data_IF_104643981317
#
_entry.id   IF_104643981317
#
_cell.length_a   1.000
_cell.length_b   1.000
_cell.length_c   1.000
_cell.angle_alpha   90.00
_cell.angle_beta   90.00
_cell.angle_gamma   90.00
#
_symmetry.space_group_name_H-M   'P 1'
#
loop_
_entity.id
_entity.type
_entity.pdbx_description
1 polymer ?
#
# COMPACT_ATOMS: atom_id res chain seq x y z
N UNK A 1 -6.48 15.04 10.11
CA UNK A 1 -5.51 14.20 11.12
C UNK A 1 -5.82 14.92 12.44
N UNK A 2 -5.84 16.12 12.68
CA UNK A 2 -6.05 16.23 14.18
C UNK A 2 -6.78 15.65 14.73
N UNK A 3 -8.07 15.68 13.91
CA UNK A 3 -9.64 15.04 14.47
C UNK A 3 -9.42 13.52 14.74
N UNK A 4 -8.45 12.67 14.08
CA UNK A 4 -8.07 11.75 14.03
C UNK A 4 -7.23 11.15 15.51
N UNK A 5 -6.57 12.43 15.80
CA UNK A 5 -5.31 11.98 16.74
C UNK A 5 -5.89 12.46 18.17
N UNK A 6 -7.08 13.58 18.09
CA UNK A 6 -7.99 13.88 19.24
C UNK A 6 -8.76 12.46 19.24
N UNK A 7 -9.33 11.93 18.63
CA UNK A 7 -10.32 10.84 18.31
C UNK A 7 -9.58 9.62 19.02
N UNK A 8 -8.48 9.07 18.52
CA UNK A 8 -7.76 8.31 19.63
C UNK A 8 -7.62 9.05 20.73
N UNK A 9 -7.10 9.77 21.04
CA UNK A 9 -6.62 10.88 22.53
C UNK A 9 -7.69 9.72 23.72
N UNK A 10 -9.01 10.57 22.95
CA UNK A 10 -10.23 10.06 23.83
C UNK A 10 -10.28 8.87 24.35
N UNK A 11 -9.97 7.72 23.45
CA UNK A 11 -10.41 6.58 23.45
C UNK A 11 -9.08 5.45 24.23
N UNK A 12 -8.18 6.28 23.64
CA UNK A 12 -7.08 5.29 24.58
C UNK A 12 -6.98 5.79 26.20
N UNK A 13 -7.56 7.59 26.26
CA UNK A 13 -7.30 7.57 28.01
C UNK A 13 -8.64 7.20 28.70
N UNK A 14 -9.58 6.60 27.87
CA UNK A 14 -10.99 5.70 28.06
C UNK A 14 -11.00 4.48 28.06
N UNK A 15 -9.59 3.95 27.98
CA UNK A 15 -9.35 2.35 27.58
C UNK A 15 -10.21 1.55 26.90
N UNK A 16 -11.02 2.08 26.12
CA UNK A 16 -11.89 1.94 24.96
C UNK A 16 -12.44 2.66 23.95
N UNK A 17 -11.72 1.52 22.87
CA UNK A 17 -12.33 2.16 21.15
C UNK A 17 -11.61 1.08 20.25
N UNK A 18 -11.12 1.90 18.98
CA UNK A 18 -10.91 1.16 18.00
C UNK A 18 -9.57 2.41 17.13
N UNK A 19 -8.33 2.02 17.32
CA UNK A 19 -7.47 2.75 16.64
C UNK A 19 -7.24 2.37 15.50
N UNK A 20 -6.48 3.57 14.13
CA UNK A 20 -5.93 2.62 13.05
C UNK A 20 -4.60 2.60 13.20
N UNK A 21 -3.71 1.39 12.80
CA UNK A 21 -2.54 0.83 12.79
C UNK A 21 -1.53 0.85 11.74
N UNK A 22 -0.51 1.33 11.70
CA UNK A 22 0.99 0.78 10.82
C UNK A 22 2.02 0.56 11.15
N UNK A 23 2.41 -0.54 10.91
CA UNK A 23 3.69 -1.11 12.03
C UNK A 23 4.74 -0.02 11.24
N UNK A 24 5.87 0.35 11.92
CA UNK A 24 7.03 0.42 11.02
C UNK A 24 7.04 -0.39 10.06
N UNK A 25 7.72 0.01 8.56
CA UNK A 25 7.96 -0.11 7.10
C UNK A 25 9.15 -1.09 7.55
N UNK A 26 8.83 -2.82 6.67
CA UNK A 26 9.65 -3.64 6.62
C UNK A 26 11.06 -2.56 5.86
N UNK A 27 12.06 -3.21 6.52
CA UNK A 27 13.60 -2.76 6.12
C UNK A 27 13.79 -3.48 4.68
N UNK A 28 13.06 -4.27 3.75
CA UNK A 28 12.97 -4.99 2.49
C UNK A 28 12.26 -4.28 1.53
N UNK A 29 11.05 -3.72 2.14
CA UNK A 29 10.65 -2.94 1.53
C UNK A 29 11.15 -1.51 1.09
N UNK A 30 11.98 -0.75 1.97
CA UNK A 30 12.41 0.55 1.54
C UNK A 30 14.05 0.31 0.63
N UNK A 31 14.56 -1.17 0.86
CA UNK A 31 15.37 -1.67 -0.24
C UNK A 31 14.98 -2.13 -1.48
N UNK A 32 14.34 -2.42 -1.53
CA UNK A 32 13.40 -2.49 -2.79
C UNK A 32 12.41 -1.45 -3.48
N UNK A 33 12.24 -0.03 -2.88
CA UNK A 33 11.68 0.71 -3.02
C UNK A 33 13.17 1.72 -3.66
N UNK A 34 14.12 1.37 -3.24
CA UNK A 34 15.42 1.79 -3.61
C UNK A 34 15.74 1.51 -5.07
N UNK A 35 15.72 0.41 -5.13
CA UNK A 35 16.06 -0.35 -6.36
C UNK A 35 14.95 -0.18 -7.69
N UNK A 36 13.59 0.50 -7.33
CA UNK A 36 12.85 1.07 -8.02
C UNK A 36 13.12 2.48 -8.45
N UNK A 37 13.57 2.94 -7.84
CA UNK A 37 13.64 4.85 -7.97
C UNK A 37 15.06 4.36 -8.94
N UNK A 38 16.02 3.38 -8.48
CA UNK A 38 17.33 3.70 -10.17
C UNK A 38 16.37 2.92 -10.75
N UNK A 39 15.90 1.86 -11.27
CA UNK A 39 15.03 1.19 -12.01
C UNK A 39 14.52 2.90 -13.45
N UNK A 40 14.06 3.88 -12.22
CA UNK A 40 12.94 4.69 -12.87
C UNK A 40 14.00 5.99 -13.19
N UNK A 41 15.73 5.57 -12.79
CA UNK A 41 16.45 6.64 -13.12
C UNK A 41 15.71 8.03 -12.07
N UNK A 42 15.67 7.59 -11.22
CA UNK A 42 15.53 8.78 -9.81
C UNK A 42 16.64 8.39 -9.08
N UNK A 43 17.19 10.20 -8.69
CA UNK A 43 18.70 9.92 -7.54
C UNK A 43 18.13 9.67 -6.57
N UNK A 44 18.37 8.81 -5.36
CA UNK A 44 17.63 8.68 -4.14
C UNK A 44 19.21 8.59 -3.50
N UNK A 45 19.85 9.56 -3.34
CA UNK A 45 21.31 10.00 -2.09
C UNK A 45 20.91 8.86 -0.90
N UNK A 46 21.83 8.20 -0.15
CA UNK A 46 21.81 7.41 0.58
C UNK A 46 21.84 8.13 1.99
N UNK A 47 22.07 9.54 1.98
CA UNK A 47 22.01 10.83 2.96
C UNK A 47 20.66 11.27 3.39
N UNK A 48 19.95 10.83 2.04
CA UNK A 48 18.31 11.23 2.40
C UNK A 48 17.46 10.00 2.75
N UNK A 49 16.67 10.12 3.68
CA UNK A 49 15.74 9.67 4.50
C UNK A 49 14.66 9.40 3.42
N UNK A 50 13.51 8.23 3.69
CA UNK A 50 12.20 7.93 2.94
C UNK A 50 11.60 9.16 2.72
N UNK A 51 11.17 9.47 4.23
CA UNK A 51 10.13 10.65 4.39
C UNK A 51 10.96 12.15 3.57
N UNK A 52 11.81 12.63 3.26
CA UNK A 52 13.22 13.24 2.55
C UNK A 52 13.23 13.12 1.13
N UNK A 53 13.19 11.72 1.24
CA UNK A 53 13.01 11.29 -0.32
C UNK A 53 11.56 11.18 -0.97
N UNK A 54 10.19 11.18 -0.44
CA UNK A 54 9.07 11.73 -0.87
C UNK A 54 9.20 12.87 -1.08
N UNK A 55 9.25 13.50 -0.20
CA UNK A 55 8.90 15.39 -0.78
C UNK A 55 9.64 15.87 -1.61
N UNK A 56 10.99 15.23 -2.08
CA UNK A 56 11.88 15.62 -3.42
C UNK A 56 11.22 14.88 -4.94
N UNK A 57 9.75 13.91 -4.60
CA UNK A 57 9.36 13.80 -5.54
C UNK A 57 8.33 15.26 -6.67
N UNK A 58 8.49 15.33 -7.70
CA UNK A 58 7.40 15.93 -8.07
C UNK A 58 6.25 15.23 -8.77
N UNK A 59 4.98 15.55 -8.44
CA UNK A 59 3.63 14.63 -9.00
C UNK A 59 3.26 15.38 -10.15
N UNK A 60 4.36 16.08 -11.33
CA UNK A 60 4.05 16.54 -12.20
C UNK A 60 4.57 15.80 -13.49
N UNK A 61 5.71 14.45 -12.69
CA UNK A 61 6.83 14.07 -13.98
C UNK A 61 5.82 12.82 -13.70
N UNK A 62 5.70 12.37 -14.75
CA UNK A 62 5.22 10.77 -14.56
C UNK A 62 5.88 9.59 -14.16
N UNK A 63 7.05 9.71 -13.98
CA UNK A 63 8.06 8.70 -13.68
C UNK A 63 7.92 9.21 -12.15
N UNK A 64 7.81 9.92 -11.73
CA UNK A 64 7.72 10.21 -9.98
C UNK A 64 6.32 10.11 -9.80
N UNK A 65 5.70 9.89 -10.04
CA UNK A 65 4.26 8.95 -9.93
C UNK A 65 4.00 7.56 -10.06
N UNK A 66 4.80 7.51 -10.63
CA UNK A 66 4.98 6.00 -10.51
C UNK A 66 5.73 5.66 -10.00
N UNK A 67 6.69 6.42 -8.94
CA UNK A 67 7.87 6.04 -7.67
C UNK A 67 6.45 6.42 -6.70
N UNK A 68 5.97 7.35 -6.78
CA UNK A 68 4.70 7.63 -5.59
C UNK A 68 4.11 6.31 -5.59
N UNK A 69 3.50 5.65 -6.46
CA UNK A 69 2.47 4.44 -6.25
C UNK A 69 3.24 3.46 -5.97
N UNK A 70 4.67 3.31 -6.09
CA UNK A 70 5.14 2.44 -5.70
C UNK A 70 5.60 2.45 -3.98
N UNK A 71 5.70 3.38 -3.72
CA UNK A 71 5.97 4.23 -1.98
C UNK A 71 4.48 3.65 -1.67
N UNK A 72 3.63 3.59 -2.05
CA UNK A 72 2.51 3.09 -1.33
C UNK A 72 2.63 1.75 -0.57
N UNK A 73 3.67 0.59 -1.07
CA UNK A 73 4.14 -0.51 -0.59
C UNK A 73 4.42 -0.59 0.68
N UNK A 74 4.84 0.33 1.14
CA UNK A 74 5.28 0.93 2.74
C UNK A 74 4.29 0.89 3.48
N UNK A 75 3.01 1.04 3.14
CA UNK A 75 1.69 1.35 3.90
C UNK A 75 1.27 -0.14 4.07
N UNK A 76 2.03 -1.40 3.41
CA UNK A 76 1.18 -2.32 3.89
C UNK A 76 1.07 -2.60 5.63
N UNK A 77 0.01 -3.64 6.00
CA UNK A 77 0.33 -3.69 7.37
C UNK A 77 -0.61 -2.66 7.71
N UNK A 78 -1.27 -1.23 7.14
CA UNK A 78 -1.89 -0.88 8.01
C UNK A 78 -3.38 -1.48 8.25
N UNK A 79 -3.93 -1.49 9.62
CA UNK A 79 -5.05 -2.50 10.29
C UNK A 79 -5.67 -1.24 11.31
N UNK A 80 -6.68 -2.10 12.03
CA UNK A 80 -6.94 -1.42 13.03
C UNK A 80 -7.31 -2.41 14.04
N UNK A 81 -6.87 -2.09 15.27
CA UNK A 81 -6.89 -2.80 16.56
C UNK A 81 -8.35 -2.19 17.86
N UNK A 82 -8.84 -2.66 17.90
CA UNK A 82 -9.75 -2.53 18.66
C UNK A 82 -9.22 -2.72 20.09
N UNK A 83 -9.84 -2.40 21.34
CA UNK A 83 -9.62 -2.24 22.60
C UNK A 83 -10.79 -2.19 23.69
N UNK A 84 -10.36 -2.98 24.61
CA UNK A 84 -11.34 -2.58 26.00
C UNK A 84 -10.73 -2.66 27.68
N UNK A 85 -10.23 -1.93 27.94
CA UNK A 85 -9.75 -2.17 29.05
C UNK A 85 -8.04 -1.96 28.92
N UNK A 86 -7.43 -3.04 28.27
CA UNK A 86 -6.26 -3.03 28.07
C UNK A 86 -5.78 -2.09 26.31
N UNK A 87 -4.91 -1.47 26.18
CA UNK A 87 -4.17 -0.88 24.93
C UNK A 87 -3.80 -2.33 24.14
N UNK A 88 -3.96 -2.26 23.01
CA UNK A 88 -3.37 -3.05 21.92
C UNK A 88 -1.64 -2.68 22.20
N UNK A 89 -0.88 -4.12 22.10
CA UNK A 89 0.77 -3.79 21.76
C UNK A 89 1.19 -2.84 20.75
N UNK A 90 0.70 -3.27 19.39
CA UNK A 90 0.24 -2.25 18.24
C UNK A 90 -0.53 -1.32 18.22
N UNK A 91 -0.13 0.04 18.31
CA UNK A 91 -1.25 1.10 19.02
C UNK A 91 -1.22 2.25 17.71
N UNK A 92 0.52 1.96 17.40
CA UNK A 92 1.04 3.07 16.74
C UNK A 92 0.41 3.56 14.88
N UNK A 93 0.34 4.36 15.18
CA UNK A 93 0.54 5.09 13.32
C UNK A 93 2.21 5.17 12.53
N UNK A 94 2.64 4.33 12.63
CA UNK A 94 3.89 4.68 12.10
C UNK A 94 4.18 6.17 11.18
N UNK A 95 3.22 5.94 9.83
CA UNK A 95 3.83 7.39 8.73
C UNK A 95 2.76 8.37 9.89
N UNK A 96 2.25 8.40 11.03
CA UNK A 96 1.86 9.84 11.94
C UNK A 96 2.61 10.03 12.93
N UNK A 97 3.50 9.20 13.28
CA UNK A 97 4.48 9.13 14.78
C UNK A 97 3.71 9.00 15.57
N UNK A 98 2.62 8.64 15.94
CA UNK A 98 0.85 8.99 16.52
C UNK A 98 0.17 7.66 16.86
N UNK A 99 -0.32 7.71 17.98
CA UNK A 99 -1.97 7.07 18.14
C UNK A 99 -3.40 8.10 17.02
N UNK A 100 -3.70 7.10 16.20
CA UNK A 100 -4.63 7.59 15.14
C UNK A 100 -6.12 7.07 15.08
N UNK A 101 -6.79 7.41 14.84
CA UNK A 101 -7.99 6.82 14.66
C UNK A 101 -9.16 7.26 13.31
N UNK A 102 -9.72 6.89 12.81
CA UNK A 102 -10.89 7.20 11.58
C UNK A 102 -11.41 7.32 12.26
N UNK A 103 -12.32 8.56 12.34
CA UNK A 103 -13.32 9.59 13.11
C UNK A 103 -14.19 10.52 12.12
N UNK A 104 -13.37 10.87 10.84
CA UNK A 104 -14.56 11.81 9.92
C UNK A 104 -14.45 11.27 8.37
N UNK A 105 -15.32 9.89 8.12
CA UNK A 105 -15.42 9.74 7.02
C UNK A 105 -16.35 8.52 7.05
N UNK A 106 -18.06 8.59 7.85
CA UNK A 106 -18.71 7.64 8.26
C UNK A 106 -19.54 7.05 7.21
N UNK A 107 -19.54 7.56 5.96
CA UNK A 107 -20.66 7.38 4.64
C UNK A 107 -19.81 6.34 4.16
N UNK A 108 -18.19 5.80 4.04
CA UNK A 108 -17.23 5.30 3.51
C UNK A 108 -16.69 4.41 4.31
N UNK A 109 -16.60 4.09 5.90
CA UNK A 109 -15.75 3.93 6.29
C UNK A 109 -16.35 3.50 7.57
N UNK A 110 -17.05 2.07 8.03
CA UNK A 110 -17.65 1.63 8.78
C UNK A 110 -17.12 1.99 10.20
N UNK A 111 -16.18 1.93 10.43
CA UNK A 111 -15.23 2.02 11.63
C UNK A 111 -15.51 3.48 12.14
N UNK A 112 -15.71 4.18 11.28
CA UNK A 112 -15.50 5.85 11.48
C UNK A 112 -17.09 6.04 12.69
N UNK A 113 -18.41 5.28 12.05
CA UNK A 113 -19.67 5.39 12.84
C UNK A 113 -19.23 5.28 14.76
N UNK A 114 -18.23 3.73 14.62
CA UNK A 114 -18.18 3.35 15.98
C UNK A 114 -17.11 4.44 16.84
N UNK A 115 -16.28 5.18 16.00
CA UNK A 115 -15.49 5.84 16.73
C UNK A 115 -15.93 7.06 16.88
N UNK A 116 -16.54 7.82 16.05
CA UNK A 116 -17.64 8.42 16.28
C UNK A 116 -18.89 8.35 17.67
N UNK A 117 -19.51 7.60 17.70
CA UNK A 117 -20.17 7.12 18.75
C UNK A 117 -19.54 6.96 20.02
N UNK A 118 -18.55 6.59 20.06
CA UNK A 118 -17.91 5.92 21.40
C UNK A 118 -17.18 7.63 21.85
N UNK A 119 -16.64 8.80 20.69
CA UNK A 119 -16.08 9.89 21.14
C UNK A 119 -17.23 10.71 21.57
N UNK A 120 -18.59 10.41 21.19
CA UNK A 120 -19.40 10.73 21.24
C UNK A 120 -20.42 11.07 22.60
N UNK A 121 -20.44 9.77 23.28
CA UNK A 121 -20.68 9.25 24.67
C UNK A 121 -19.46 9.79 25.80
N UNK A 122 -18.25 9.40 25.34
CA UNK A 122 -16.84 9.83 26.38
C UNK A 122 -17.09 11.03 26.26
N UNK A 123 -17.22 12.27 25.45
CA UNK A 123 -17.63 13.76 25.49
C UNK A 123 -18.55 14.04 26.46
N UNK A 124 -20.39 13.36 26.22
CA UNK A 124 -21.21 13.30 26.65
C UNK A 124 -20.99 12.86 28.31
N UNK A 125 -19.93 12.30 28.86
CA UNK A 125 -19.82 11.78 30.10
C UNK A 125 -20.79 10.39 30.00
N UNK A 126 -20.95 9.76 29.69
CA UNK A 126 -22.09 8.89 29.00
C UNK A 126 -21.28 7.44 28.97
N UNK A 127 -22.31 6.57 29.47
CA UNK A 127 -21.39 4.95 29.24
C UNK A 127 -21.39 4.85 27.53
N UNK A 128 -20.33 4.02 27.03
CA UNK A 128 -20.11 3.58 25.73
C UNK A 128 -21.32 3.16 25.32
N UNK A 129 -22.73 2.97 24.00
CA UNK A 129 -23.55 2.16 24.00
C UNK A 129 -23.06 0.63 23.99
N UNK A 130 -24.16 -0.45 24.38
CA UNK A 130 -23.38 -1.35 24.29
C UNK A 130 -23.18 -1.86 22.81
N UNK A 131 -24.56 -1.30 22.31
CA UNK A 131 -23.63 -2.55 20.48
C UNK A 131 -22.82 -1.99 20.21
N UNK A 132 -22.28 -0.32 20.61
CA UNK A 132 -20.93 0.05 19.93
C UNK A 132 -19.63 -1.23 20.46
N UNK A 133 -19.65 -1.06 22.08
CA UNK A 133 -18.79 -2.26 22.73
C UNK A 133 -19.21 -4.08 22.18
N UNK A 134 -20.22 -4.32 21.53
CA UNK A 134 -20.55 -5.73 21.38
C UNK A 134 -19.73 -5.92 20.24
N UNK A 135 -19.90 -4.81 18.80
CA UNK A 135 -19.30 -5.14 17.91
C UNK A 135 -17.62 -4.79 17.42
N UNK A 136 -16.97 -4.35 18.58
CA UNK A 136 -15.64 -3.87 18.86
C UNK A 136 -14.94 -4.69 18.63
N UNK A 137 -14.55 -6.36 19.01
CA UNK A 137 -14.03 -6.84 18.46
C UNK A 137 -14.23 -7.79 17.26
N UNK A 138 -15.23 -7.57 16.29
CA UNK A 138 -15.22 -7.67 15.06
C UNK A 138 -14.74 -6.99 13.76
N UNK A 139 -14.73 -5.44 14.68
CA UNK A 139 -14.69 -4.25 13.40
C UNK A 139 -13.17 -4.36 12.70
N UNK A 140 -11.79 -5.04 13.62
CA UNK A 140 -10.88 -5.24 12.25
C UNK A 140 -11.33 -5.98 12.07
N UNK A 141 -11.52 -7.04 11.84
CA UNK A 141 -11.40 -8.35 10.59
C UNK A 141 -12.51 -7.66 9.36
N UNK A 142 -13.62 -7.28 9.97
CA UNK A 142 -14.91 -6.75 8.78
C UNK A 142 -14.29 -5.64 8.18
N UNK A 143 -13.51 -4.58 8.65
CA UNK A 143 -12.76 -3.68 7.90
C UNK A 143 -11.80 -4.16 7.09
N UNK A 144 -10.93 -5.31 7.81
CA UNK A 144 -9.83 -5.98 6.54
C UNK A 144 -10.44 -6.25 5.13
N UNK A 145 -11.61 -7.21 5.47
CA UNK A 145 -12.34 -7.84 4.31
C UNK A 145 -13.04 -7.10 3.29
N UNK A 146 -13.29 -6.19 3.68
CA UNK A 146 -14.11 -4.79 2.93
C UNK A 146 -12.79 -4.00 2.10
N UNK A 147 -11.06 -3.69 3.02
CA UNK A 147 -10.18 -3.22 2.44
C UNK A 147 -10.01 -4.04 1.50
N UNK A 148 -9.74 -5.28 1.38
CA UNK A 148 -9.07 -6.29 0.34
C UNK A 148 -10.27 -6.69 -0.69
N UNK A 149 -11.58 -6.56 -0.38
CA UNK A 149 -12.06 -6.23 -1.78
C UNK A 149 -12.05 -5.15 -2.31
N UNK A 150 -12.08 -3.87 -1.58
CA UNK A 150 -11.85 -2.40 -2.39
C UNK A 150 -10.33 -2.79 -3.10
N UNK A 151 -9.29 -3.12 -2.34
CA UNK A 151 -8.09 -3.49 -3.25
C UNK A 151 -8.14 -4.23 -4.35
N UNK A 152 -8.31 -5.31 -4.53
CA UNK A 152 -8.66 -6.41 -5.80
C UNK A 152 -9.53 -5.29 -6.67
N UNK A 153 -10.40 -4.79 -6.60
CA UNK A 153 -11.11 -4.08 -7.26
C UNK A 153 -10.17 -3.34 -8.02
N UNK A 154 -9.76 -2.39 -7.27
CA UNK A 154 -8.41 -1.22 -7.82
C UNK A 154 -7.53 -1.84 -8.35
N UNK A 155 -6.71 -3.20 -8.58
CA UNK A 155 -6.23 -3.59 -8.79
C UNK A 155 -6.22 -4.23 -10.29
N UNK A 156 -7.88 -4.98 -10.48
CA UNK A 156 -8.37 -5.26 -11.50
C UNK A 156 -8.15 -4.30 -12.29
N UNK A 157 -8.94 -3.13 -11.95
CA UNK A 157 -8.79 -1.87 -12.85
C UNK A 157 -7.71 -1.37 -13.31
N UNK A 158 -6.81 -0.97 -12.61
CA UNK A 158 -5.21 -1.21 -12.79
C UNK A 158 -4.83 -2.04 -14.38
N UNK A 159 -5.05 -3.30 -13.60
CA UNK A 159 -4.59 -4.71 -15.24
C UNK A 159 -5.10 -4.40 -15.84
N UNK A 160 -6.29 -3.68 -15.93
CA UNK A 160 -7.17 -4.08 -17.30
C UNK A 160 -6.55 -2.63 -18.08
N UNK A 161 -6.30 -1.29 -17.30
CA UNK A 161 -5.84 -0.38 -18.02
C UNK A 161 -4.29 -0.46 -18.58
N UNK A 162 -3.43 -1.23 -18.03
CA UNK A 162 -2.52 -1.17 -18.54
C UNK A 162 -2.06 -2.90 -19.40
N UNK A 163 -3.18 -3.46 -19.50
CA UNK A 163 -3.49 -4.61 -20.71
C UNK A 163 -3.92 -4.00 -21.80
N UNK A 164 -4.60 -2.81 -21.72
CA UNK A 164 -5.29 -1.99 -23.04
C UNK A 164 -4.69 -1.26 -23.38
N UNK A 165 -3.64 -0.73 -22.85
CA UNK A 165 -2.66 0.42 -23.49
C UNK A 165 -1.71 -0.61 -23.97
N UNK A 166 -0.99 -1.78 -23.51
CA UNK A 166 0.12 -2.62 -24.01
C UNK A 166 -0.39 -3.61 -24.79
N UNK A 167 -1.88 -3.81 -25.42
CA UNK A 167 -2.30 -5.03 -25.74
C UNK A 167 -2.02 -4.69 -27.12
N UNK A 168 -1.76 -3.77 -27.99
CA UNK A 168 -1.11 -3.31 -29.36
C UNK A 168 0.70 -3.51 -29.61
N UNK A 169 0.98 -3.42 -28.65
CA UNK A 169 2.42 -3.35 -28.52
C UNK A 169 2.70 -4.96 -28.16
N UNK A 170 1.94 -6.17 -27.82
CA UNK A 170 2.44 -7.54 -27.79
C UNK A 170 3.65 -7.79 -28.91
N UNK A 171 5.15 -8.56 -28.98
CA UNK A 171 5.81 -8.46 -29.08
C UNK A 171 7.13 -7.92 -29.12
N UNK A 172 6.80 -6.25 -28.87
CA UNK A 172 7.80 -5.31 -28.54
C UNK A 172 8.88 -6.00 -27.37
N UNK A 173 9.87 -4.91 -27.13
CA UNK A 173 10.93 -5.21 -26.54
C UNK A 173 11.22 -3.70 -26.08
N UNK A 174 11.13 -3.76 -24.32
CA UNK A 174 11.09 -2.63 -23.79
C UNK A 174 12.36 -2.51 -22.65
N UNK A 175 13.26 -1.35 -22.60
CA UNK A 175 14.29 -1.20 -21.33
C UNK A 175 13.12 -1.45 -20.10
N UNK A 176 13.56 -2.44 -19.01
CA UNK A 176 12.94 -2.45 -17.94
C UNK A 176 14.13 -2.63 -16.63
N UNK A 177 13.57 -3.01 -15.64
CA UNK A 177 14.34 -3.14 -14.39
C UNK A 177 14.15 -4.32 -13.84
N UNK A 178 14.91 -5.14 -12.77
CA UNK A 178 13.96 -5.62 -12.21
C UNK A 178 13.82 -5.53 -11.20
N UNK A 179 12.75 -5.44 -10.35
CA UNK A 179 12.53 -4.53 -8.88
C UNK A 179 12.42 -5.78 -8.28
N UNK A 180 12.02 -7.35 -8.32
CA UNK A 180 12.07 -8.24 -7.37
C UNK A 180 11.87 -9.46 -8.29
N UNK A 181 12.19 -10.78 -7.34
CA UNK A 181 12.75 -11.90 -7.67
C UNK A 181 11.62 -12.46 -6.82
N UNK A 182 10.94 -13.66 -7.16
CA UNK A 182 10.09 -14.50 -6.25
C UNK A 182 11.03 -15.59 -5.40
N UNK A 183 10.39 -15.59 -4.11
CA UNK A 183 11.35 -16.00 -2.91
C UNK A 183 10.81 -18.14 -3.61
N UNK A 184 10.19 -18.63 -4.28
CA UNK A 184 10.04 -19.91 -4.35
C UNK A 184 10.69 -20.67 -5.73
N UNK A 185 10.86 -19.52 -6.36
CA UNK A 185 11.21 -19.37 -8.31
C UNK A 185 11.94 -18.66 -8.67
N UNK A 186 13.21 -18.55 -8.19
CA UNK A 186 14.19 -17.49 -8.93
C UNK A 186 14.48 -16.56 -10.36
N UNK A 187 13.60 -17.87 -11.15
CA UNK A 187 13.36 -17.08 -12.89
C UNK A 187 11.82 -16.28 -13.07
N UNK A 188 11.27 -16.20 -11.84
CA UNK A 188 9.77 -15.59 -12.23
C UNK A 188 10.69 -14.42 -10.96
N UNK A 189 9.72 -12.57 -11.40
CA UNK A 189 9.79 -11.85 -10.29
C UNK A 189 8.49 -10.73 -11.43
N UNK A 190 9.18 -9.42 -10.78
CA UNK A 190 8.27 -8.19 -11.60
C UNK A 190 9.58 -7.49 -11.97
N UNK A 191 9.05 -6.80 -12.90
CA UNK A 191 9.78 -5.65 -13.84
C UNK A 191 8.89 -4.60 -13.71
N UNK A 192 9.90 -3.73 -14.20
CA UNK A 192 9.47 -2.25 -13.99
C UNK A 192 9.76 -1.79 -15.69
N UNK A 193 9.13 -1.52 -16.70
CA UNK A 193 9.45 -0.80 -18.05
C UNK A 193 9.21 0.73 -17.35
N UNK A 194 10.35 1.39 -18.08
CA UNK A 194 9.86 3.51 -17.98
C UNK A 194 8.83 3.95 -19.37
N UNK A 195 8.73 3.45 -20.20
CA UNK A 195 7.85 4.08 -21.08
C UNK A 195 6.77 3.00 -21.57
N UNK A 196 5.52 3.02 -21.36
CA UNK A 196 4.93 3.20 -20.05
C UNK A 196 5.79 3.03 -18.85
N UNK A 197 5.45 3.67 -17.92
CA UNK A 197 5.59 3.33 -16.56
C UNK A 197 4.91 2.21 -16.05
N UNK A 198 5.37 1.04 -16.07
CA UNK A 198 4.50 0.08 -15.43
C UNK A 198 5.18 -1.39 -14.94
N UNK A 199 4.77 -1.56 -13.81
CA UNK A 199 4.97 -2.42 -13.22
C UNK A 199 4.78 -4.29 -13.31
N UNK A 200 4.92 -5.02 -14.18
CA UNK A 200 4.49 -6.09 -14.54
C UNK A 200 5.62 -7.63 -13.97
N UNK A 201 4.67 -8.56 -14.25
CA UNK A 201 5.37 -9.84 -13.99
C UNK A 201 6.20 -10.32 -15.37
N UNK A 202 7.14 -10.95 -14.81
CA UNK A 202 8.42 -11.15 -16.07
C UNK A 202 8.98 -12.58 -15.50
N UNK A 203 9.55 -13.40 -16.43
CA UNK A 203 10.05 -14.64 -16.41
C UNK A 203 11.30 -14.89 -17.72
N UNK A 204 11.85 -15.29 -17.09
CA UNK A 204 12.89 -15.55 -17.36
C UNK A 204 13.46 -17.29 -17.79
N UNK A 205 14.63 -17.72 -18.66
CA UNK A 205 14.87 -19.08 -18.58
C UNK A 205 16.18 -19.63 -17.44
N UNK A 206 16.90 -18.84 -16.95
CA UNK A 206 17.73 -18.31 -16.03
C UNK A 206 17.08 -17.69 -14.66
N UNK A 207 17.73 -17.44 -13.37
CA UNK A 207 17.78 -16.42 -12.62
C UNK A 207 17.34 -15.01 -12.93
N UNK A 208 16.35 -14.03 -12.49
CA UNK A 208 16.46 -12.82 -12.79
C UNK A 208 17.60 -12.17 -12.06
N UNK A 209 18.26 -10.97 -12.94
CA UNK A 209 19.41 -10.60 -12.10
C UNK A 209 18.38 -9.11 -11.22
N UNK A 210 18.15 -9.26 -9.84
CA UNK A 210 17.92 -8.53 -9.09
C UNK A 210 18.39 -6.81 -9.37
N UNK A 211 17.85 -5.72 -9.51
CA UNK A 211 18.01 -4.69 -9.88
C UNK A 211 18.88 -4.26 -10.73
N UNK A 212 19.18 -5.15 -11.62
CA UNK A 212 20.18 -4.89 -13.07
C UNK A 212 18.74 -4.43 -14.12
N UNK A 213 19.37 -3.64 -15.02
CA UNK A 213 18.89 -3.36 -16.38
C UNK A 213 18.72 -3.98 -17.20
N UNK A 214 17.59 -4.34 -17.88
CA UNK A 214 17.09 -5.50 -18.68
C UNK A 214 16.70 -5.27 -19.79
N UNK A 215 16.46 -5.69 -20.93
CA UNK A 215 15.56 -5.99 -21.84
C UNK A 215 14.40 -7.61 -21.61
N UNK A 216 13.08 -6.48 -22.08
CA UNK A 216 12.11 -7.67 -22.03
C UNK A 216 11.32 -7.78 -22.91
N UNK A 217 10.49 -8.79 -23.33
CA UNK A 217 9.72 -8.55 -24.38
C UNK A 217 8.22 -8.60 -24.06
N UNK A 218 7.89 -7.95 -24.27
CA UNK A 218 6.15 -8.54 -24.07
C UNK A 218 5.51 -9.89 -24.65
N UNK A 219 4.97 -10.08 -23.78
CA UNK A 219 4.73 -11.87 -24.33
C UNK A 219 3.10 -11.84 -24.42
N UNK A 220 2.58 -11.00 -23.48
CA UNK A 220 0.64 -11.15 -22.90
C UNK A 220 0.54 -9.87 -22.58
N UNK A 221 -0.60 -9.29 -23.27
CA UNK A 221 -1.13 -8.07 -22.66
C UNK A 221 -2.84 -8.38 -23.15
N UNK A 222 -3.63 -8.86 -22.20
CA UNK A 222 -4.99 -9.40 -22.42
C UNK A 222 -5.54 -8.96 -21.63
N UNK A 223 -6.84 -7.69 -22.11
CA UNK A 223 -7.37 -7.12 -21.45
C UNK A 223 -8.97 -7.80 -20.81
N UNK A 224 -9.09 -9.02 -21.29
CA UNK A 224 -9.95 -9.70 -21.07
C UNK A 224 -9.73 -10.44 -19.55
N UNK A 225 -8.49 -10.98 -19.95
CA UNK A 225 -7.95 -12.07 -18.57
C UNK A 225 -7.33 -10.94 -17.79
N UNK A 226 -7.32 -9.57 -18.16
CA UNK A 226 -6.47 -8.29 -17.21
C UNK A 226 -4.99 -8.65 -17.15
N UNK A 227 -3.97 -9.49 -17.65
CA UNK A 227 -2.81 -9.86 -17.49
C UNK A 227 -2.05 -9.51 -18.07
N UNK A 228 -0.38 -8.72 -17.90
CA UNK A 228 0.69 -8.39 -18.73
C UNK A 228 1.30 -9.12 -17.97
N UNK A 229 2.18 -9.58 -19.06
CA UNK A 229 3.75 -10.66 -18.87
C UNK A 229 4.74 -10.20 -19.51
N UNK A 230 5.84 -10.44 -19.04
CA UNK A 230 6.79 -9.57 -19.88
C UNK A 230 7.82 -11.56 -20.03
N UNK A 231 9.04 -11.10 -21.19
CA UNK A 231 9.65 -12.91 -21.00
C UNK A 231 11.50 -11.78 -21.18
N UNK A 232 12.27 -12.10 -20.38
CA UNK A 232 13.56 -11.74 -20.07
C UNK A 232 14.31 -11.85 -21.69
N UNK A 233 14.64 -10.96 -22.48
CA UNK A 233 15.25 -11.34 -23.55
C UNK A 233 16.55 -11.76 -23.86
N UNK A 234 16.56 -12.31 -24.32
CA UNK A 234 18.20 -13.31 -24.33
C UNK A 234 19.36 -11.96 -25.35
#
# INVERSE_FOLDING_TARGET
LLTGMAAAYLMVQAKVGILRTLPPPDPHAIARLRITARALAIDWPDALDYPGFIRSLDPASDVHVAMLTACTSVLRGAGYAAFHGTLPAQSMHSALAAQYAHATAPLRRLVDRYSGEICVALCAKQPVPAWALAALPDLPATMQTSGHRAGQYESAVLNLAEAVVLAPRVGEVFPGAIVEVARDDPRKGTVIVREPAIEASVSGSAALPLGADVRVSLVEADPVRRVTRFALSS
#
